data_IF_399822134052
#
_entry.id   IF_399822134052
#
_cell.length_a   1.000
_cell.length_b   1.000
_cell.length_c   1.000
_cell.angle_alpha   90.00
_cell.angle_beta   90.00
_cell.angle_gamma   90.00
#
_symmetry.space_group_name_H-M   'P 1'
#
loop_
_entity.id
_entity.type
_entity.pdbx_description
1 polymer ?
#
# COMPACT_ATOMS: atom_id res chain seq x y z
N UNK A 1 -16.91 0.46 0.75
CA UNK A 1 -17.14 1.18 2.05
C UNK A 1 -16.02 2.54 2.24
N UNK A 2 -16.38 3.31 2.34
CA UNK A 2 -15.08 4.70 2.97
C UNK A 2 -15.48 4.59 5.14
N UNK A 3 -14.78 3.15 5.51
CA UNK A 3 -14.68 3.52 6.26
C UNK A 3 -13.93 4.59 7.56
N UNK A 4 -15.00 4.88 8.34
CA UNK A 4 -14.50 6.09 9.52
C UNK A 4 -13.19 6.28 10.03
N UNK A 5 -12.18 4.64 9.41
CA UNK A 5 -10.70 4.47 9.83
C UNK A 5 -9.86 4.99 8.87
N UNK A 6 -10.38 5.64 8.25
CA UNK A 6 -9.43 6.46 7.29
C UNK A 6 -9.91 7.62 7.20
N UNK A 7 -8.24 8.57 7.05
CA UNK A 7 -8.28 10.18 6.91
C UNK A 7 -8.70 10.48 5.58
N UNK A 8 -9.15 11.79 5.39
CA UNK A 8 -9.51 12.30 4.10
C UNK A 8 -8.41 12.40 3.05
N UNK A 9 -7.37 12.25 3.56
CA UNK A 9 -6.04 11.95 2.74
C UNK A 9 -5.76 10.52 2.49
N UNK A 10 -5.99 9.96 3.32
CA UNK A 10 -5.81 8.36 2.26
C UNK A 10 -7.25 7.84 2.10
N UNK A 11 -8.18 8.04 1.87
CA UNK A 11 -9.76 8.06 1.05
C UNK A 11 -9.41 8.43 -0.40
N UNK A 12 -9.00 9.84 -0.16
CA UNK A 12 -8.35 10.40 -1.64
C UNK A 12 -7.30 9.41 -2.64
N UNK A 13 -6.30 9.02 -1.49
CA UNK A 13 -5.08 8.29 -2.25
C UNK A 13 -5.82 6.87 -2.71
N UNK A 14 -6.91 6.24 -1.98
CA UNK A 14 -7.11 4.94 -2.23
C UNK A 14 -8.04 5.52 -3.52
N UNK A 15 -8.87 6.14 -3.35
CA UNK A 15 -9.78 6.56 -5.18
C UNK A 15 -8.57 6.46 -6.31
N UNK A 16 -7.65 7.49 -6.11
CA UNK A 16 -7.24 7.87 -7.11
C UNK A 16 -6.24 6.53 -7.24
N UNK A 17 -5.91 5.38 -6.43
CA UNK A 17 -4.97 4.67 -7.10
C UNK A 17 -5.96 3.12 -7.41
N UNK A 18 -7.38 3.21 -6.70
CA UNK A 18 -8.60 2.49 -7.55
C UNK A 18 -8.62 3.00 -9.23
N UNK A 19 -8.87 4.18 -9.10
CA UNK A 19 -9.50 4.31 -11.00
C UNK A 19 -8.02 3.81 -11.48
N UNK A 20 -6.97 4.58 -11.07
CA UNK A 20 -5.58 4.75 -11.96
C UNK A 20 -5.38 3.08 -12.58
N UNK A 21 -5.94 1.88 -11.51
CA UNK A 21 -5.87 0.84 -11.97
C UNK A 21 -6.89 0.03 -12.65
N UNK A 22 -8.47 0.61 -12.85
CA UNK A 22 -9.37 0.38 -13.71
C UNK A 22 -8.86 1.07 -15.28
N UNK A 23 -8.24 2.13 -14.99
CA UNK A 23 -8.01 2.58 -16.60
C UNK A 23 -7.23 1.98 -17.08
N UNK A 24 -6.23 0.96 -15.86
CA UNK A 24 -4.72 0.19 -16.93
C UNK A 24 -5.91 -1.51 -17.07
N UNK A 25 -6.91 -1.63 -17.39
CA UNK A 25 -7.42 -2.78 -17.43
C UNK A 25 -7.80 -3.80 -15.94
N UNK A 26 -7.61 -3.05 -14.90
CA UNK A 26 -7.78 -3.92 -14.07
C UNK A 26 -8.98 -4.42 -13.68
N UNK A 27 -9.50 -5.53 -13.25
CA UNK A 27 -11.20 -5.69 -12.47
C UNK A 27 -11.37 -4.55 -11.34
N UNK A 28 -12.48 -4.46 -11.18
CA UNK A 28 -13.46 -3.65 -10.13
C UNK A 28 -12.32 -4.45 -8.45
N UNK A 29 -12.69 -5.47 -8.22
CA UNK A 29 -12.26 -6.49 -6.83
C UNK A 29 -10.89 -5.87 -6.94
N UNK A 30 -10.32 -6.52 -8.00
CA UNK A 30 -9.22 -6.63 -7.74
C UNK A 30 -8.41 -4.65 -7.56
N UNK A 31 -8.65 -3.68 -8.19
CA UNK A 31 -8.38 -2.58 -7.98
C UNK A 31 -8.16 -1.98 -6.59
N UNK A 32 -9.80 -2.51 -6.04
CA UNK A 32 -10.27 -1.80 -4.88
C UNK A 32 -9.09 -2.57 -3.84
N UNK A 33 -8.85 -4.09 -3.94
CA UNK A 33 -7.99 -4.90 -3.19
C UNK A 33 -6.73 -4.35 -3.28
N UNK A 34 -5.50 -3.75 -4.43
CA UNK A 34 -4.69 -3.16 -4.46
C UNK A 34 -4.88 -1.77 -3.78
N UNK A 35 -5.48 -0.79 -4.06
CA UNK A 35 -5.88 0.03 -3.67
C UNK A 35 -5.94 -0.18 -2.05
N UNK A 36 -6.54 -1.04 -1.03
CA UNK A 36 -6.70 -0.90 -0.34
C UNK A 36 -5.54 -1.14 0.98
N UNK A 37 -5.20 -2.33 -0.16
CA UNK A 37 -3.56 -2.48 0.70
C UNK A 37 -1.77 -1.68 0.78
N UNK A 38 -2.36 -1.00 -0.04
CA UNK A 38 -1.66 -0.23 -0.62
C UNK A 38 -1.86 1.07 0.62
N UNK A 39 -3.27 1.55 0.62
CA UNK A 39 -3.57 2.41 1.78
C UNK A 39 -3.29 2.17 3.22
N UNK A 40 -3.19 1.00 3.53
CA UNK A 40 -3.21 0.16 4.61
C UNK A 40 -1.66 0.04 5.48
N UNK A 41 -0.71 0.16 4.22
CA UNK A 41 0.44 -0.38 4.58
C UNK A 41 1.23 1.13 4.46
N UNK A 42 0.60 2.21 3.74
CA UNK A 42 1.05 3.42 4.46
C UNK A 42 0.43 4.24 5.56
N UNK A 43 -0.61 3.76 6.24
CA UNK A 43 -1.16 3.78 7.43
C UNK A 43 -0.30 3.25 8.69
N UNK A 44 0.11 1.76 8.44
CA UNK A 44 1.24 1.39 9.16
C UNK A 44 2.45 2.05 9.17
N UNK A 45 2.95 2.50 8.31
CA UNK A 45 3.83 3.25 8.24
C UNK A 45 4.31 4.59 8.96
N UNK A 46 2.84 5.53 8.65
CA UNK A 46 2.77 7.00 9.40
C UNK A 46 2.48 6.38 11.09
N UNK A 47 2.02 5.27 11.57
CA UNK A 47 1.42 5.16 12.92
C UNK A 47 -0.05 5.44 13.02
N UNK A 48 -0.83 5.63 11.45
CA UNK A 48 -2.51 5.63 11.30
C UNK A 48 -3.20 4.70 11.64
N UNK A 49 -2.35 3.41 11.30
CA UNK A 49 -3.08 2.08 11.74
C UNK A 49 -2.86 1.62 13.19
N UNK A 50 -4.62 1.30 14.06
CA UNK A 50 -4.17 0.43 15.09
C UNK A 50 -3.01 -0.96 15.49
N UNK A 51 -3.15 -1.41 14.19
CA UNK A 51 -1.93 -2.42 13.89
C UNK A 51 -0.76 -2.50 12.98
N UNK A 52 0.30 -2.25 13.49
CA UNK A 52 1.22 -2.19 12.26
C UNK A 52 2.49 -2.94 13.10
N UNK A 53 2.87 -3.79 11.42
CA UNK A 53 4.25 -4.90 11.75
C UNK A 53 5.67 -3.74 12.19
N UNK A 54 6.53 -4.13 12.92
CA UNK A 54 7.59 -3.21 13.25
C UNK A 54 8.42 -2.95 12.12
N UNK A 55 8.69 -4.10 10.98
CA UNK A 55 9.37 -3.44 9.89
C UNK A 55 8.22 -2.51 8.95
N UNK A 56 7.29 -2.59 8.80
CA UNK A 56 6.45 -0.81 8.49
C UNK A 56 6.65 0.00 9.20
N UNK A 57 6.91 0.50 10.25
CA UNK A 57 7.67 1.63 10.84
C UNK A 57 9.01 2.02 10.62
N UNK A 58 10.22 0.86 11.07
CA UNK A 58 11.40 1.06 10.85
C UNK A 58 12.05 0.67 9.73
N UNK A 59 11.51 0.38 8.49
CA UNK A 59 12.35 0.34 7.63
C UNK A 59 11.83 1.04 6.21
N UNK A 60 12.72 0.91 5.15
CA UNK A 60 12.80 2.02 4.25
C UNK A 60 10.92 1.88 3.54
N UNK A 61 10.41 2.71 2.86
CA UNK A 61 9.14 2.97 1.67
C UNK A 61 9.21 2.21 1.23
N UNK A 62 7.97 1.36 0.76
CA UNK A 62 7.44 0.24 -0.29
C UNK A 62 8.25 1.05 -1.87
N UNK A 63 7.92 2.71 -1.81
CA UNK A 63 8.08 2.89 -3.14
C UNK A 63 9.91 3.22 -3.52
N UNK A 64 10.34 3.55 -1.92
CA UNK A 64 11.77 3.74 -2.02
C UNK A 64 12.67 2.39 -2.54
N UNK A 65 12.22 1.39 -1.58
CA UNK A 65 12.42 0.34 -2.13
C UNK A 65 12.22 -0.59 -3.65
N UNK A 66 11.23 -0.30 -3.75
CA UNK A 66 11.32 -0.63 -5.02
C UNK A 66 11.79 -0.11 -5.99
N UNK A 67 11.81 1.37 -6.21
CA UNK A 67 13.36 2.02 -6.74
C UNK A 67 14.65 1.58 -6.53
N UNK A 68 15.28 1.19 -5.54
CA UNK A 68 16.27 0.33 -5.23
C UNK A 68 16.51 -0.87 -5.63
N UNK A 69 15.48 -1.35 -6.11
CA UNK A 69 15.46 -2.77 -6.32
C UNK A 69 15.00 -2.75 -8.26
N UNK A 70 14.32 -2.16 -8.71
CA UNK A 70 14.78 -1.86 -10.19
C UNK A 70 15.96 -2.21 -10.75
N UNK A 71 15.35 -2.61 -11.89
CA UNK A 71 16.75 -3.70 -13.02
C UNK A 71 18.06 -4.29 -11.96
N UNK A 72 17.21 -5.09 -11.32
CA UNK A 72 18.32 -6.29 -10.44
C UNK A 72 17.60 -7.33 -10.32
N UNK A 73 16.28 -7.83 -10.90
CA UNK A 73 16.12 -8.81 -10.92
C UNK A 73 14.44 -9.06 -10.30
N UNK A 74 13.70 -10.32 -10.11
CA UNK A 74 12.75 -10.23 -9.33
C UNK A 74 13.62 -10.93 -7.59
N UNK A 75 13.38 -9.88 -6.91
CA UNK A 75 13.44 -10.18 -5.35
C UNK A 75 12.55 -10.17 -4.70
N UNK A 76 11.57 -11.00 -4.42
CA UNK A 76 10.51 -11.47 -3.33
C UNK A 76 10.62 -10.86 -2.25
N UNK A 77 9.28 -10.61 -1.04
CA UNK A 77 9.08 -10.18 -0.33
C UNK A 77 9.71 -10.86 0.67
N UNK A 78 10.66 -10.55 1.67
CA UNK A 78 10.52 -11.11 3.12
C UNK A 78 9.45 -11.18 4.19
N UNK A 79 8.98 -12.42 4.83
CA UNK A 79 8.00 -12.79 5.81
C UNK A 79 7.67 -11.70 6.35
N UNK A 80 8.65 -11.28 7.24
CA UNK A 80 8.82 -10.06 8.38
C UNK A 80 8.08 -8.57 7.12
N UNK A 81 8.37 -8.41 5.88
CA UNK A 81 7.84 -7.20 5.38
C UNK A 81 5.83 -7.71 4.77
N UNK A 82 5.54 -8.95 4.79
CA UNK A 82 3.95 -9.54 5.29
C UNK A 82 3.29 -9.44 5.96
N UNK A 83 4.17 -9.54 7.00
CA UNK A 83 3.61 -9.56 8.61
C UNK A 83 4.80 -8.32 9.35
#
# INVERSE_FOLDING_TARGET
MPQRAWSAKRERQYKHIKSGLRERGASEGRAEEIAARTVNKERARTGEARRSSRLSRTDISSGRRGGLRSHTGARGRTRDQLY
#
